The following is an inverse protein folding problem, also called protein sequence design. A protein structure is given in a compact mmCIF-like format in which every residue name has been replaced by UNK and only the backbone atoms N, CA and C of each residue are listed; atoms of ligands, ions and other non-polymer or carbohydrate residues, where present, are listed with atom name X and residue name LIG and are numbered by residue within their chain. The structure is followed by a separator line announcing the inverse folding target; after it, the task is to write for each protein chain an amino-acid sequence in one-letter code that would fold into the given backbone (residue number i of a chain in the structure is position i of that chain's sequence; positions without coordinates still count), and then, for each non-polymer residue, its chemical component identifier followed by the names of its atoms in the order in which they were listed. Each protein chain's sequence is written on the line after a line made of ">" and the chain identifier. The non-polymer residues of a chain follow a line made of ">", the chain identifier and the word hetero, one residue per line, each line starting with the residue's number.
data_IF_049198083970
#
_entry.id   IF_049198083970
#
_cell.length_a   1.000
_cell.length_b   1.000
_cell.length_c   1.000
_cell.angle_alpha   90.00
_cell.angle_beta   90.00
_cell.angle_gamma   90.00
#
_symmetry.space_group_name_H-M   'P 1'
#
loop_
_entity.id
_entity.type
_entity.pdbx_description
1 polymer ?
#
# COMPACT_ATOMS: atom_id res chain seq x y z
N UNK A 1 14.34 34.74 -33.29
CA UNK A 1 13.89 33.61 -33.59
C UNK A 1 15.79 32.52 -34.36
N UNK A 2 16.33 33.05 -33.78
CA UNK A 2 17.80 33.08 -34.43
C UNK A 2 18.27 31.68 -33.56
N UNK A 3 19.01 30.61 -34.38
CA UNK A 3 19.49 29.50 -34.30
C UNK A 3 18.67 28.04 -33.92
N UNK A 4 17.10 28.55 -34.92
CA UNK A 4 16.34 27.12 -34.79
C UNK A 4 16.33 26.66 -35.87
N UNK A 5 16.84 25.80 -36.30
CA UNK A 5 16.66 25.10 -37.42
C UNK A 5 14.96 24.60 -37.99
N UNK A 6 14.55 25.33 -39.59
CA UNK A 6 13.81 24.61 -40.36
C UNK A 6 13.94 23.59 -40.90
N UNK A 7 13.04 22.49 -41.27
CA UNK A 7 12.38 22.11 -40.22
C UNK A 7 12.21 22.12 -38.83
N UNK A 8 11.67 22.87 -38.03
CA UNK A 8 11.80 22.56 -36.43
C UNK A 8 12.54 20.81 -35.98
N UNK A 9 13.30 20.64 -35.56
CA UNK A 9 13.97 19.28 -35.07
C UNK A 9 13.11 18.57 -33.39
N UNK A 10 12.12 17.52 -33.44
CA UNK A 10 11.48 17.38 -32.33
C UNK A 10 12.80 16.94 -31.86
N UNK A 11 13.77 17.96 -30.75
CA UNK A 11 14.70 17.55 -29.45
C UNK A 11 14.62 18.83 -28.57
N UNK A 12 15.10 17.78 -27.18
CA UNK A 12 15.50 18.88 -26.15
C UNK A 12 16.20 19.83 -26.08
N UNK A 13 17.34 20.18 -26.87
CA UNK A 13 18.25 21.83 -27.57
C UNK A 13 17.39 22.41 -27.95
N UNK A 14 16.69 22.09 -28.88
CA UNK A 14 15.25 23.44 -29.85
C UNK A 14 14.41 23.91 -28.65
N UNK A 15 13.85 23.29 -27.49
CA UNK A 15 13.24 23.35 -26.62
C UNK A 15 13.22 24.66 -25.53
N UNK A 16 15.10 24.16 -25.27
CA UNK A 16 15.34 24.83 -24.39
C UNK A 16 15.89 26.43 -25.05
N UNK A 17 15.97 26.29 -26.16
CA UNK A 17 16.65 27.46 -27.02
C UNK A 17 15.56 28.18 -27.03
N UNK A 18 14.33 27.83 -27.58
CA UNK A 18 13.24 28.36 -27.65
C UNK A 18 12.70 29.10 -26.62
N UNK A 19 12.69 28.30 -25.40
CA UNK A 19 12.50 28.66 -24.55
C UNK A 19 13.71 30.36 -23.86
N UNK A 20 14.94 29.98 -24.40
CA UNK A 20 16.12 31.32 -24.01
C UNK A 20 16.16 32.30 -24.93
N UNK A 21 15.11 32.04 -25.93
CA UNK A 21 14.63 33.11 -26.66
C UNK A 21 13.70 33.46 -26.53
N UNK A 22 12.66 33.22 -25.46
CA UNK A 22 11.43 33.91 -25.01
C UNK A 22 11.14 33.12 -23.71
N UNK A 23 11.80 34.57 -22.85
CA UNK A 23 11.90 34.30 -21.32
C UNK A 23 10.85 34.39 -20.64
N UNK A 24 9.62 35.01 -21.20
CA UNK A 24 8.23 35.18 -20.36
C UNK A 24 7.59 34.03 -20.97
N UNK A 25 7.97 32.72 -21.59
CA UNK A 25 7.50 31.55 -21.94
C UNK A 25 7.65 30.26 -20.43
N UNK A 26 6.72 29.66 -20.26
CA UNK A 26 7.06 27.90 -20.05
C UNK A 26 6.41 27.21 -20.76
N UNK A 27 7.41 26.37 -21.63
CA UNK A 27 7.29 25.16 -22.63
C UNK A 27 6.90 23.61 -21.80
N UNK A 28 5.81 23.01 -22.55
CA UNK A 28 5.68 21.63 -21.97
C UNK A 28 5.08 20.96 -23.47
N UNK A 29 6.62 20.04 -23.56
CA UNK A 29 6.06 19.57 -24.98
C UNK A 29 5.16 17.56 -24.32
N UNK A 30 3.97 17.22 -25.20
CA UNK A 30 3.72 15.66 -24.96
C UNK A 30 3.48 15.07 -25.68
N UNK A 31 4.10 14.02 -25.80
CA UNK A 31 3.91 13.38 -27.07
C UNK A 31 2.74 11.64 -26.66
N UNK A 32 2.05 11.83 -27.72
CA UNK A 32 0.52 11.00 -27.64
C UNK A 32 1.33 9.18 -27.69
N UNK A 33 1.22 8.33 -26.96
CA UNK A 33 1.16 7.06 -27.96
C UNK A 33 0.03 5.92 -27.92
N UNK A 34 0.06 5.87 -29.21
CA UNK A 34 -1.29 5.18 -29.77
C UNK A 34 -1.56 3.70 -29.00
N UNK A 35 -0.65 3.08 -28.57
CA UNK A 35 -0.67 1.68 -28.04
C UNK A 35 -0.99 1.50 -26.95
N UNK A 36 -0.78 2.85 -25.76
CA UNK A 36 -1.26 2.57 -24.35
C UNK A 36 -2.32 3.65 -24.33
N UNK A 37 -3.07 4.44 -25.24
CA UNK A 37 -3.81 5.75 -25.26
C UNK A 37 -3.29 6.88 -23.91
N UNK A 38 -2.04 6.58 -23.91
CA UNK A 38 -1.45 7.54 -22.70
C UNK A 38 -0.43 8.90 -23.44
N UNK A 39 -0.36 10.04 -22.77
CA UNK A 39 0.36 11.35 -23.03
C UNK A 39 1.52 10.92 -22.23
N UNK A 40 2.32 11.61 -22.56
CA UNK A 40 3.65 11.15 -22.04
C UNK A 40 4.30 12.78 -22.04
N UNK A 41 5.63 12.98 -21.36
CA UNK A 41 6.33 13.95 -21.12
C UNK A 41 7.21 14.09 -22.38
N UNK A 42 7.10 15.02 -23.35
CA UNK A 42 8.85 15.26 -24.39
C UNK A 42 9.68 16.16 -23.62
N UNK A 43 9.13 17.46 -23.33
CA UNK A 43 9.66 18.27 -22.61
C UNK A 43 8.44 19.08 -21.13
N UNK A 44 9.26 19.06 -20.27
CA UNK A 44 8.91 19.77 -18.75
C UNK A 44 9.87 20.90 -18.62
N UNK A 45 9.14 22.65 -18.67
CA UNK A 45 10.16 23.63 -18.10
C UNK A 45 10.26 23.48 -16.66
N UNK A 46 11.29 24.32 -16.62
CA UNK A 46 11.71 24.44 -15.03
C UNK A 46 11.08 25.48 -14.51
N UNK A 47 10.48 26.37 -15.79
CA UNK A 47 9.72 28.09 -15.44
C UNK A 47 8.09 27.81 -14.53
N UNK A 48 8.04 27.57 -13.34
CA UNK A 48 7.07 27.32 -12.66
C UNK A 48 6.47 28.75 -11.87
N UNK A 49 5.81 29.41 -12.61
CA UNK A 49 5.40 30.83 -12.10
C UNK A 49 4.02 31.30 -13.07
N UNK A 50 2.88 31.46 -12.14
CA UNK A 50 1.66 32.33 -13.12
C UNK A 50 2.79 33.74 -13.89
N UNK A 51 3.85 34.24 -13.47
CA UNK A 51 4.45 35.19 -14.26
C UNK A 51 4.44 34.48 -15.77
N UNK A 52 4.98 33.02 -16.08
CA UNK A 52 5.08 33.12 -17.54
C UNK A 52 4.13 32.44 -18.07
N UNK A 53 3.81 32.99 -19.02
CA UNK A 53 2.94 32.46 -20.44
C UNK A 53 3.22 30.71 -20.46
N UNK A 54 2.16 29.98 -19.84
CA UNK A 54 1.91 28.38 -20.04
C UNK A 54 1.92 27.91 -21.23
N UNK A 55 2.91 27.45 -22.37
CA UNK A 55 2.12 26.59 -23.59
C UNK A 55 2.66 25.39 -23.51
N UNK A 56 1.34 24.49 -24.12
CA UNK A 56 1.10 23.57 -23.98
C UNK A 56 1.40 23.02 -25.77
N UNK A 57 2.23 22.14 -25.83
CA UNK A 57 2.43 21.56 -27.58
C UNK A 57 2.22 19.79 -27.80
N UNK A 58 1.62 19.36 -28.27
CA UNK A 58 1.29 18.04 -28.80
C UNK A 58 2.16 17.63 -29.99
N UNK A 59 3.02 16.40 -30.14
CA UNK A 59 3.87 16.41 -30.77
C UNK A 59 3.35 15.05 -31.24
N UNK A 60 3.21 15.07 -32.67
CA UNK A 60 2.55 13.63 -33.25
C UNK A 60 3.75 13.41 -34.30
N UNK A 61 4.04 12.41 -34.35
CA UNK A 61 5.09 11.53 -34.80
C UNK A 61 4.38 10.49 -36.25
N UNK A 62 4.98 10.77 -37.44
CA UNK A 62 3.77 9.83 -37.92
C UNK A 62 5.16 9.20 -39.12
N UNK A 63 5.97 8.40 -39.01
CA UNK A 63 7.01 8.04 -39.77
C UNK A 63 8.22 8.76 -39.56
N UNK A 64 8.70 9.39 -40.98
CA UNK A 64 9.89 10.84 -40.94
C UNK A 64 9.25 12.05 -40.62
N UNK A 65 7.89 12.51 -40.55
CA UNK A 65 7.08 13.14 -40.38
C UNK A 65 6.49 13.60 -38.84
N UNK A 66 6.41 15.12 -38.35
CA UNK A 66 6.56 14.74 -36.99
C UNK A 66 5.94 16.68 -37.17
N UNK A 67 4.80 16.80 -36.69
CA UNK A 67 3.78 18.11 -35.95
C UNK A 67 3.48 18.31 -35.17
N UNK A 68 3.68 19.59 -34.74
CA UNK A 68 3.38 20.36 -33.65
C UNK A 68 1.84 20.67 -33.26
N UNK A 69 0.98 20.53 -32.64
CA UNK A 69 0.18 20.93 -32.05
C UNK A 69 -0.16 21.86 -30.91
N UNK A 70 -0.97 22.79 -30.80
CA UNK A 70 -1.20 23.49 -29.83
C UNK A 70 -2.23 23.04 -29.30
N UNK A 71 -1.93 22.94 -27.59
CA UNK A 71 -2.88 22.38 -26.63
C UNK A 71 -3.98 23.32 -26.14
N UNK A 72 -5.21 24.05 -26.31
CA UNK A 72 -5.69 24.87 -25.99
C UNK A 72 -6.32 24.56 -24.60
N UNK A 73 -6.46 23.36 -24.10
CA UNK A 73 -7.10 23.02 -22.86
C UNK A 73 -6.19 21.80 -22.55
N UNK A 74 -5.33 21.79 -21.69
CA UNK A 74 -5.42 20.18 -21.01
C UNK A 74 -6.12 19.57 -20.59
N UNK A 75 -6.82 20.38 -19.53
CA UNK A 75 -8.12 19.59 -19.01
C UNK A 75 -9.17 18.37 -19.86
N UNK A 76 -9.18 19.36 -21.15
CA UNK A 76 -10.62 18.55 -22.05
C UNK A 76 -9.78 17.05 -22.61
N UNK A 77 -8.60 17.15 -22.58
CA UNK A 77 -7.89 16.31 -23.63
C UNK A 77 -7.87 14.83 -22.78
N UNK A 78 -8.16 15.05 -21.43
CA UNK A 78 -7.84 13.84 -20.62
C UNK A 78 -9.31 13.12 -20.21
N UNK A 79 -10.49 13.86 -20.61
CA UNK A 79 -11.81 13.68 -20.49
C UNK A 79 -12.14 12.18 -20.24
N UNK A 80 -12.07 11.93 -21.46
CA UNK A 80 -12.10 10.01 -22.03
C UNK A 80 -10.89 9.67 -20.83
N UNK A 81 -10.07 9.29 -19.77
CA UNK A 81 -9.29 8.84 -19.45
C UNK A 81 -9.93 8.44 -18.19
N UNK A 82 -11.34 8.50 -17.66
CA UNK A 82 -11.81 7.61 -16.82
C UNK A 82 -13.46 7.98 -16.90
N UNK A 83 -14.17 6.75 -16.27
CA UNK A 83 -15.85 6.55 -16.26
C UNK A 83 -16.64 7.75 -16.07
N UNK A 84 -16.04 8.81 -15.16
CA UNK A 84 -16.34 10.12 -14.32
C UNK A 84 -16.83 10.68 -15.63
N UNK A 85 -18.22 10.99 -15.42
CA UNK A 85 -18.36 12.01 -16.47
C UNK A 85 -18.62 13.63 -16.01
N UNK A 86 -17.71 14.12 -15.07
CA UNK A 86 -17.64 15.55 -14.61
C UNK A 86 -16.11 16.43 -15.44
N UNK A 87 -15.65 17.80 -15.31
CA UNK A 87 -14.82 18.56 -15.80
C UNK A 87 -13.22 17.51 -14.83
N UNK A 88 -12.32 17.08 -15.31
CA UNK A 88 -11.35 16.73 -14.69
C UNK A 88 -9.70 17.48 -14.71
N UNK A 89 -9.33 17.35 -13.70
CA UNK A 89 -8.18 18.89 -13.66
C UNK A 89 -6.86 17.59 -13.76
N UNK A 90 -5.71 18.17 -14.87
CA UNK A 90 -4.71 17.43 -14.76
C UNK A 90 -3.31 18.43 -14.39
N UNK A 91 -2.49 18.08 -13.93
CA UNK A 91 -1.45 18.82 -13.92
C UNK A 91 -0.88 18.79 -14.89
N UNK A 92 -0.45 19.70 -15.11
CA UNK A 92 1.20 19.93 -16.18
C UNK A 92 2.29 19.70 -16.08
N UNK A 93 2.29 19.34 -14.61
CA UNK A 93 3.83 19.40 -14.41
C UNK A 93 4.51 17.32 -13.98
N UNK A 94 2.98 16.86 -13.86
CA UNK A 94 3.05 15.70 -13.24
C UNK A 94 2.22 14.63 -13.93
N UNK A 95 1.39 15.00 -15.15
CA UNK A 95 0.20 14.28 -15.54
C UNK A 95 -1.32 13.49 -14.67
N UNK A 96 -0.87 13.85 -13.43
CA UNK A 96 -1.73 13.54 -12.48
C UNK A 96 -3.30 14.34 -12.21
N UNK A 97 -4.14 13.27 -12.30
CA UNK A 97 -5.55 13.28 -12.28
C UNK A 97 -6.61 13.48 -11.35
N UNK A 98 -6.85 15.16 -11.32
CA UNK A 98 -7.72 15.12 -10.13
C UNK A 98 -9.00 14.99 -10.13
N UNK A 99 -10.05 14.94 -9.90
CA UNK A 99 -11.57 14.97 -9.65
C UNK A 99 -12.34 16.02 -9.43
N UNK A 100 -11.59 16.67 -8.58
CA UNK A 100 -12.18 18.19 -8.07
C UNK A 100 -11.13 19.23 -8.34
N UNK A 101 -11.55 20.25 -8.35
CA UNK A 101 -10.55 21.82 -8.24
C UNK A 101 -10.15 21.97 -7.09
N UNK A 102 -10.52 21.82 -6.43
CA UNK A 102 -10.20 22.25 -4.77
C UNK A 102 -9.16 21.64 -4.70
N UNK A 103 -8.97 20.24 -4.53
CA UNK A 103 -7.69 19.38 -4.58
C UNK A 103 -6.53 19.74 -5.86
N UNK A 104 -6.97 19.80 -6.97
CA UNK A 104 -6.17 20.34 -7.85
C UNK A 104 -5.33 21.71 -7.38
N UNK A 105 -5.99 22.78 -7.07
CA UNK A 105 -5.36 23.94 -6.38
C UNK A 105 -4.90 23.80 -5.32
N UNK A 106 -5.24 22.80 -4.44
CA UNK A 106 -4.15 22.87 -3.07
C UNK A 106 -2.80 21.95 -3.42
N UNK A 107 -2.78 21.21 -4.80
CA UNK A 107 -1.71 20.43 -4.60
C UNK A 107 -0.86 20.87 -5.56
N UNK A 108 -1.23 21.69 -6.88
CA UNK A 108 -0.15 22.96 -7.76
C UNK A 108 0.93 23.52 -7.15
N UNK A 109 0.93 23.86 -5.89
CA UNK A 109 1.45 24.45 -5.32
C UNK A 109 2.97 23.34 -4.93
N UNK A 110 2.52 22.29 -4.25
CA UNK A 110 3.08 21.10 -4.01
C UNK A 110 3.91 20.56 -5.24
N UNK A 111 3.73 20.61 -6.29
CA UNK A 111 4.13 19.59 -7.63
C UNK A 111 5.35 20.00 -7.95
N UNK A 112 6.56 19.25 -7.47
CA UNK A 112 7.85 18.98 -7.79
C UNK A 112 8.05 18.83 -9.48
N UNK A 113 6.81 17.52 -10.25
CA UNK A 113 6.81 17.28 -11.49
C UNK A 113 6.88 16.06 -11.35
N UNK A 114 7.45 15.23 -12.81
CA UNK A 114 7.87 13.89 -12.70
C UNK A 114 9.24 13.76 -12.09
N UNK A 115 9.60 12.76 -11.42
CA UNK A 115 10.69 12.01 -10.88
C UNK A 115 11.16 12.40 -9.51
N UNK A 116 10.44 13.59 -9.29
CA UNK A 116 11.06 14.99 -8.09
C UNK A 116 9.90 14.73 -7.16
N UNK A 117 8.95 14.20 -7.18
CA UNK A 117 7.56 13.99 -5.94
C UNK A 117 8.03 13.41 -4.26
N UNK A 118 8.23 14.60 -3.90
CA UNK A 118 8.65 14.60 -2.77
C UNK A 118 6.88 14.08 -2.12
N UNK A 119 7.22 12.54 -1.57
CA UNK A 119 6.51 11.94 -0.70
C UNK A 119 6.88 13.01 0.91
N UNK A 120 5.25 14.27 0.59
CA UNK A 120 5.47 15.01 1.98
C UNK A 120 5.05 13.70 3.10
N UNK A 121 5.74 13.30 4.09
CA UNK A 121 5.49 12.95 5.37
C UNK A 121 4.19 13.90 5.90
N UNK A 122 3.16 13.59 5.77
CA UNK A 122 1.98 14.45 6.26
C UNK A 122 1.58 13.30 7.46
N UNK A 123 2.56 14.22 8.62
CA UNK A 123 2.42 14.02 10.15
C UNK A 123 0.68 13.85 10.50
N UNK A 124 0.18 13.39 11.14
CA UNK A 124 -0.90 13.40 11.98
C UNK A 124 -1.58 15.08 12.15
N UNK A 125 -2.79 15.21 11.60
CA UNK A 125 -2.93 16.79 12.57
C UNK A 125 -3.18 16.28 14.20
N UNK A 126 -2.78 17.12 15.49
CA UNK A 126 -2.74 16.89 16.37
C UNK A 126 -4.55 17.37 16.62
N UNK A 127 -5.28 16.71 17.20
CA UNK A 127 -6.40 16.44 16.92
C UNK A 127 -7.25 16.30 15.95
N UNK A 128 -6.84 15.66 14.86
CA UNK A 128 -7.88 15.81 13.84
C UNK A 128 -7.65 14.51 12.96
N UNK A 129 -6.67 13.65 13.46
CA UNK A 129 -6.46 12.11 12.88
C UNK A 129 -6.04 11.23 14.02
N UNK A 130 -7.59 10.83 14.53
CA UNK A 130 -7.79 9.77 15.71
C UNK A 130 -8.04 8.53 14.51
N UNK A 131 -6.94 7.88 14.55
CA UNK A 131 -7.58 6.67 14.28
C UNK A 131 -7.72 5.92 15.16
N UNK A 132 -9.01 4.90 15.06
CA UNK A 132 -8.80 3.75 16.16
C UNK A 132 -9.09 2.34 15.21
N UNK A 133 -8.80 1.68 16.26
CA UNK A 133 -8.72 0.11 15.84
C UNK A 133 -10.54 -0.37 15.91
N UNK A 134 -10.41 -0.99 14.54
CA UNK A 134 -11.99 -1.28 14.09
C UNK A 134 -11.98 -3.14 14.36
N UNK A 135 -10.63 -3.57 14.33
CA UNK A 135 -10.65 -5.03 14.59
C UNK A 135 -10.79 -6.04 15.74
N UNK A 136 -11.49 -5.26 16.50
CA UNK A 136 -11.75 -5.84 17.57
C UNK A 136 -11.33 -6.79 18.13
N UNK A 137 -11.83 -7.95 17.44
CA UNK A 137 -11.59 -9.61 17.12
C UNK A 137 -10.33 -9.81 17.80
N UNK A 138 -9.51 -8.67 16.86
CA UNK A 138 -7.88 -9.28 16.74
C UNK A 138 -6.79 -8.62 18.93
N UNK A 139 -8.09 -7.89 19.05
CA UNK A 139 -7.48 -7.88 20.21
C UNK A 139 -7.44 -8.76 21.45
N UNK A 140 -8.24 -9.99 21.42
CA UNK A 140 -8.22 -10.91 22.40
C UNK A 140 -6.92 -11.19 22.18
N UNK A 141 -5.99 -11.86 23.19
CA UNK A 141 -5.06 -12.80 23.35
C UNK A 141 -5.39 -14.17 22.80
N UNK A 142 -4.35 -14.89 22.02
CA UNK A 142 -4.65 -15.78 21.67
C UNK A 142 -3.91 -16.91 22.79
N UNK A 143 -4.69 -18.07 23.28
CA UNK A 143 -3.69 -18.58 24.26
C UNK A 143 -2.48 -19.56 23.97
N UNK A 144 -1.98 -19.66 22.92
CA UNK A 144 -1.28 -20.02 21.75
C UNK A 144 -0.78 -19.59 20.98
N UNK A 145 0.90 -19.14 21.06
CA UNK A 145 1.71 -18.47 20.20
C UNK A 145 2.62 -19.41 19.61
N UNK A 146 3.19 -19.60 18.37
CA UNK A 146 4.15 -20.43 18.00
C UNK A 146 4.80 -18.94 16.93
N UNK A 147 6.17 -19.03 17.49
CA UNK A 147 6.71 -18.13 16.65
C UNK A 147 7.78 -18.64 15.56
N UNK A 148 8.06 -18.82 14.41
CA UNK A 148 8.95 -19.69 14.22
C UNK A 148 9.81 -18.61 12.78
N UNK A 149 10.72 -19.44 12.65
CA UNK A 149 11.78 -18.74 10.99
C UNK A 149 12.22 -19.76 10.71
N UNK A 150 12.77 -19.44 8.97
CA UNK A 150 12.96 -20.73 8.35
C UNK A 150 14.39 -20.04 7.84
N UNK A 151 15.04 -20.75 7.33
CA UNK A 151 16.14 -20.73 7.07
C UNK A 151 16.69 -21.18 5.74
N UNK A 152 17.19 -20.27 4.68
CA UNK A 152 16.69 -20.78 3.39
C UNK A 152 18.32 -20.17 2.78
N UNK A 153 18.77 -21.50 1.97
CA UNK A 153 19.98 -21.22 1.24
C UNK A 153 19.70 -20.38 -0.36
N UNK A 154 21.00 -19.94 -0.61
CA UNK A 154 20.20 -19.08 -2.15
C UNK A 154 21.37 -20.15 -3.21
N UNK A 155 20.63 -20.53 -3.88
CA UNK A 155 21.27 -21.75 -5.09
C UNK A 155 21.22 -20.86 -6.54
N UNK A 156 22.07 -21.19 -7.16
CA UNK A 156 22.06 -20.27 -8.69
C UNK A 156 21.35 -21.13 -9.24
N UNK A 157 20.54 -20.36 -10.00
CA UNK A 157 19.60 -21.21 -11.28
C UNK A 157 20.40 -21.46 -12.51
N UNK A 158 20.75 -22.90 -13.28
CA UNK A 158 21.18 -23.10 -14.12
C UNK A 158 20.54 -22.36 -15.59
N UNK A 159 20.99 -22.59 -16.16
CA UNK A 159 20.57 -21.32 -17.57
C UNK A 159 19.05 -22.44 -18.26
N UNK A 160 18.70 -23.69 -17.92
CA UNK A 160 17.53 -24.38 -18.37
C UNK A 160 16.36 -23.59 -17.27
N UNK A 161 16.69 -23.40 -16.16
CA UNK A 161 15.52 -23.06 -15.38
C UNK A 161 15.10 -21.35 -15.16
N UNK A 162 16.61 -20.61 -15.71
CA UNK A 162 16.46 -18.86 -15.88
C UNK A 162 15.22 -19.12 -16.68
N UNK A 163 14.69 -18.58 -16.06
CA UNK A 163 13.51 -17.84 -16.95
C UNK A 163 13.16 -16.32 -17.37
N UNK A 164 13.27 -15.90 -18.86
CA UNK A 164 13.31 -14.67 -18.90
C UNK A 164 12.10 -14.49 -18.74
N UNK A 165 11.48 -13.23 -17.93
CA UNK A 165 10.70 -12.32 -17.82
C UNK A 165 10.48 -11.14 -19.13
N UNK A 166 9.77 -10.66 -19.00
CA UNK A 166 9.82 -9.43 -20.49
C UNK A 166 11.13 -8.61 -19.68
N UNK A 167 11.24 -7.96 -18.31
CA UNK A 167 12.28 -7.06 -18.36
C UNK A 167 12.99 -7.85 -17.51
N UNK A 168 12.79 -8.70 -16.57
CA UNK A 168 13.88 -9.41 -15.79
C UNK A 168 14.55 -10.33 -15.93
N UNK A 169 15.68 -11.07 -15.62
CA UNK A 169 16.21 -12.70 -15.24
C UNK A 169 16.01 -13.18 -13.68
N UNK A 170 15.54 -14.06 -13.57
CA UNK A 170 15.68 -14.74 -12.05
C UNK A 170 16.98 -15.50 -12.46
N UNK A 171 17.73 -15.13 -11.17
CA UNK A 171 19.50 -15.61 -10.91
C UNK A 171 19.33 -16.38 -10.35
N UNK A 172 18.65 -16.16 -9.25
CA UNK A 172 18.79 -17.20 -7.96
C UNK A 172 17.58 -17.89 -7.30
N UNK A 173 17.25 -18.78 -6.86
CA UNK A 173 16.23 -19.67 -5.63
C UNK A 173 16.90 -19.90 -4.35
N UNK A 174 15.81 -19.43 -3.53
CA UNK A 174 15.82 -19.56 -2.10
C UNK A 174 15.27 -21.13 -2.12
N UNK A 175 16.04 -22.18 -1.32
CA UNK A 175 16.06 -23.39 -0.99
C UNK A 175 16.02 -23.28 0.46
N UNK A 176 14.96 -23.67 1.25
CA UNK A 176 14.93 -24.28 2.72
C UNK A 176 15.46 -25.30 2.73
N UNK A 177 16.11 -25.09 4.00
CA UNK A 177 17.59 -25.55 4.65
C UNK A 177 17.45 -26.28 6.16
N UNK A 178 16.82 -25.16 6.64
CA UNK A 178 15.96 -25.42 8.25
C UNK A 178 15.13 -25.17 8.72
N UNK A 179 14.48 -24.98 10.16
CA UNK A 179 13.50 -24.15 10.65
C UNK A 179 13.70 -24.30 12.33
N UNK A 180 13.56 -23.06 12.64
CA UNK A 180 13.41 -23.35 14.46
C UNK A 180 11.81 -22.47 14.54
N UNK A 181 11.21 -23.21 15.66
CA UNK A 181 9.86 -22.84 16.13
C UNK A 181 9.95 -22.81 17.50
N UNK A 182 9.29 -22.50 18.27
CA UNK A 182 8.88 -22.06 19.78
C UNK A 182 7.13 -22.05 20.03
N UNK A 183 6.54 -22.64 20.50
CA UNK A 183 5.69 -22.93 21.19
C UNK A 183 5.01 -22.35 22.51
N UNK A 184 4.47 -21.29 23.10
CA UNK A 184 4.36 -20.64 23.77
C UNK A 184 3.15 -20.50 24.56
N UNK A 185 2.36 -21.07 25.43
CA UNK A 185 1.19 -21.10 26.21
C UNK A 185 1.41 -19.70 26.69
N UNK A 186 -0.04 -19.10 26.89
CA UNK A 186 -0.35 -18.17 27.73
C UNK A 186 -1.95 -18.32 28.10
N UNK A 187 -1.44 -18.45 29.52
CA UNK A 187 -2.51 -18.81 30.55
C UNK A 187 -3.14 -17.13 30.72
N UNK A 188 -2.34 -16.33 31.26
CA UNK A 188 -2.25 -14.89 32.15
C UNK A 188 -1.08 -14.05 31.01
N UNK A 189 -1.47 -12.56 31.47
CA UNK A 189 -0.64 -11.68 31.19
C UNK A 189 1.02 -12.13 31.92
N UNK A 190 0.99 -12.93 33.10
CA UNK A 190 2.15 -12.90 33.78
C UNK A 190 2.71 -14.06 33.94
N UNK A 191 1.81 -15.09 33.11
CA UNK A 191 1.88 -16.60 33.30
C UNK A 191 2.14 -17.25 31.64
N UNK A 192 3.07 -17.11 31.43
CA UNK A 192 3.72 -18.43 29.97
C UNK A 192 4.82 -18.89 30.23
N UNK A 193 4.74 -20.16 29.25
CA UNK A 193 5.26 -21.50 29.45
C UNK A 193 5.99 -21.75 27.79
N UNK A 194 6.99 -21.90 27.85
CA UNK A 194 7.07 -22.95 26.36
C UNK A 194 6.79 -24.11 26.40
N UNK A 195 5.80 -24.60 25.58
CA UNK A 195 5.39 -26.15 25.95
C UNK A 195 5.95 -26.85 24.85
N UNK A 196 6.22 -26.37 23.89
CA UNK A 196 6.88 -27.24 22.65
C UNK A 196 8.29 -26.23 22.21
N UNK A 197 9.52 -27.24 21.42
CA UNK A 197 10.31 -26.33 20.35
C UNK A 197 10.72 -27.53 19.86
N UNK A 198 11.38 -26.94 18.37
CA UNK A 198 11.80 -28.01 17.81
C UNK A 198 12.89 -27.08 16.58
N UNK A 199 13.83 -27.74 16.38
CA UNK A 199 14.91 -27.00 15.07
C UNK A 199 15.39 -28.27 14.46
N UNK A 200 14.94 -27.71 13.38
CA UNK A 200 15.76 -28.73 12.03
C UNK A 200 16.80 -28.20 11.08
N UNK A 201 17.44 -28.86 10.84
CA UNK A 201 18.72 -28.71 9.88
C UNK A 201 18.35 -29.71 8.54
N UNK A 202 18.14 -29.45 7.02
CA UNK A 202 18.07 -30.62 6.26
C UNK A 202 17.24 -29.79 5.12
N UNK A 203 17.40 -30.91 3.65
CA UNK A 203 16.93 -30.63 2.61
C UNK A 203 15.50 -30.39 2.60
N UNK A 204 14.87 -31.42 3.30
CA UNK A 204 13.38 -31.59 3.70
C UNK A 204 12.96 -30.64 4.53
N UNK A 205 13.51 -29.81 5.05
CA UNK A 205 13.02 -28.76 6.06
C UNK A 205 11.68 -28.21 6.23
N UNK A 206 11.51 -27.89 5.16
CA UNK A 206 9.77 -27.18 4.72
C UNK A 206 8.89 -28.09 4.60
N UNK A 207 8.90 -29.68 4.42
CA UNK A 207 7.66 -30.79 4.76
C UNK A 207 8.01 -30.87 6.30
N UNK A 208 9.06 -31.48 6.87
CA UNK A 208 9.20 -31.43 8.28
C UNK A 208 8.46 -30.31 9.10
N UNK A 209 8.57 -29.10 8.71
CA UNK A 209 8.19 -28.02 9.12
C UNK A 209 7.07 -27.90 9.30
N UNK A 210 6.00 -28.36 8.36
CA UNK A 210 4.65 -28.31 8.08
C UNK A 210 3.90 -29.96 9.25
N UNK A 211 4.65 -30.90 8.99
CA UNK A 211 4.35 -32.11 9.91
C UNK A 211 4.40 -31.52 11.32
N UNK A 212 5.36 -31.05 11.68
CA UNK A 212 5.95 -30.46 12.98
C UNK A 212 4.64 -29.36 13.45
N UNK A 213 4.15 -28.61 12.71
CA UNK A 213 3.08 -27.79 12.74
C UNK A 213 1.82 -28.61 13.29
N UNK A 214 1.16 -29.31 12.02
CA UNK A 214 0.42 -30.39 12.25
C UNK A 214 0.00 -30.95 13.48
N UNK A 215 1.58 -31.73 14.07
CA UNK A 215 1.38 -32.43 15.37
C UNK A 215 0.69 -31.13 16.12
N UNK A 216 1.66 -30.07 16.49
CA UNK A 216 1.25 -29.30 17.38
C UNK A 216 0.04 -28.38 17.10
N UNK A 217 -0.72 -28.44 16.26
CA UNK A 217 -2.49 -28.16 16.19
C UNK A 217 -3.15 -28.64 16.74
N UNK A 218 -2.67 -30.16 17.26
CA UNK A 218 -3.74 -31.35 17.40
C UNK A 218 -3.60 -31.22 18.75
N UNK A 219 -2.02 -31.70 19.65
CA UNK A 219 -1.74 -31.33 20.86
C UNK A 219 -2.97 -29.56 21.45
N UNK A 220 -2.45 -28.64 20.53
CA UNK A 220 -2.84 -27.51 21.32
C UNK A 220 -4.51 -27.87 21.27
N UNK A 221 -5.45 -27.99 20.26
CA UNK A 221 -6.84 -28.33 19.83
C UNK A 221 -7.15 -29.66 21.09
N UNK A 222 -6.88 -30.36 21.25
CA UNK A 222 -6.87 -31.42 22.74
C UNK A 222 -6.70 -30.25 24.01
N UNK A 223 -5.41 -29.72 24.27
CA UNK A 223 -5.55 -28.76 25.43
C UNK A 223 -6.50 -27.47 25.75
N UNK A 224 -7.16 -26.90 24.55
CA UNK A 224 -8.18 -26.24 24.13
C UNK A 224 -9.38 -26.69 24.47
N UNK A 225 -9.46 -27.87 24.16
CA UNK A 225 -10.88 -28.61 24.02
C UNK A 225 -10.76 -28.90 26.12
N UNK A 226 -10.03 -29.11 26.83
CA UNK A 226 -10.59 -29.18 28.20
C UNK A 226 -10.96 -28.25 29.20
N UNK A 227 -11.72 -28.38 29.59
CA UNK A 227 -12.03 -26.77 30.69
C UNK A 227 -11.10 -26.77 31.52
N UNK A 228 -10.47 -25.63 31.31
CA UNK A 228 -9.17 -24.70 32.68
C UNK A 228 -9.93 -24.40 33.60
N UNK A 229 -9.40 -23.65 34.62
CA UNK A 229 -9.64 -23.01 35.73
C UNK A 229 -9.34 -21.96 35.18
N UNK A 230 -10.01 -20.99 36.17
CA UNK A 230 -9.83 -19.42 36.09
C UNK A 230 -9.16 -19.27 36.83
N UNK A 231 -7.79 -18.53 36.32
CA UNK A 231 -6.70 -18.07 37.15
C UNK A 231 -6.89 -16.71 37.40
N UNK A 232 -7.22 -16.55 38.43
CA UNK A 232 -7.66 -15.16 39.29
C UNK A 232 -6.65 -14.70 40.24
N UNK A 233 -6.17 -13.12 40.03
CA UNK A 233 -5.10 -12.62 40.65
C UNK A 233 -5.84 -11.66 41.79
N UNK A 234 -5.49 -11.17 42.80
CA UNK A 234 -5.76 -10.52 43.83
C UNK A 234 -6.30 -9.34 43.48
N UNK A 235 -7.65 -8.67 43.21
CA UNK A 235 -7.86 -7.64 42.91
C UNK A 235 -8.67 -7.58 41.44
N UNK A 236 -8.62 -8.59 40.81
CA UNK A 236 -9.24 -9.02 39.40
C UNK A 236 -11.15 -9.03 39.75
N UNK A 237 -11.46 -9.62 41.02
CA UNK A 237 -13.10 -9.17 41.56
C UNK A 237 -13.35 -7.44 41.56
N UNK A 238 -12.23 -6.83 42.23
CA UNK A 238 -12.40 -5.68 42.49
C UNK A 238 -12.47 -4.57 41.19
N UNK A 239 -11.65 -5.23 40.43
CA UNK A 239 -11.41 -4.40 39.05
C UNK A 239 -12.60 -4.92 38.08
N UNK A 240 -13.04 -5.98 38.00
CA UNK A 240 -14.45 -6.74 37.24
C UNK A 240 -15.59 -5.59 37.87
N UNK A 241 -15.70 -5.39 39.22
CA UNK A 241 -17.04 -4.85 39.90
C UNK A 241 -16.73 -3.40 39.56
N UNK A 242 -16.02 -2.71 39.20
CA UNK A 242 -15.76 -1.33 39.04
C UNK A 242 -15.82 -1.10 37.69
N UNK A 243 -15.54 -1.87 36.57
CA UNK A 243 -15.24 -1.94 35.27
C UNK A 243 -16.78 -1.12 34.71
N UNK A 244 -16.72 0.10 33.78
CA UNK A 244 -17.96 0.53 33.65
C UNK A 244 -17.67 0.54 31.58
N UNK A 245 -16.68 0.17 31.41
CA UNK A 245 -16.24 0.14 29.83
C UNK A 245 -15.70 -1.42 29.44
N UNK A 246 -16.20 -1.61 28.27
CA UNK A 246 -15.47 -2.98 27.50
C UNK A 246 -13.70 -2.66 27.33
N UNK A 247 -13.05 -3.70 27.69
CA UNK A 247 -11.75 -3.46 27.87
C UNK A 247 -11.26 -3.45 26.21
N UNK A 248 -12.06 -4.20 25.00
CA UNK A 248 -11.45 -4.45 23.73
C UNK A 248 -11.89 -3.11 23.22
N UNK A 249 -13.03 -2.90 22.80
CA UNK A 249 -14.05 -1.53 22.33
C UNK A 249 -14.05 -0.27 22.83
N UNK A 250 -13.64 -0.47 24.23
CA UNK A 250 -13.47 0.87 25.23
C UNK A 250 -14.77 1.90 25.23
N UNK A 251 -16.32 1.37 25.00
CA UNK A 251 -17.53 1.69 24.82
C UNK A 251 -17.99 0.95 26.63
N UNK A 252 -18.54 2.42 26.41
CA UNK A 252 -19.70 1.92 27.78
C UNK A 252 -20.49 0.42 28.07
N UNK A 253 -20.73 0.00 29.10
CA UNK A 253 -21.35 -1.17 28.93
C UNK A 253 -22.75 -1.05 29.08
N UNK A 254 -23.74 -1.08 28.62
CA UNK A 254 -25.08 -0.70 28.30
C UNK A 254 -25.97 -1.83 28.83
N UNK A 255 -26.97 -1.23 29.93
CA UNK A 255 -27.95 -2.19 30.44
C UNK A 255 -28.71 -2.94 29.08
N UNK A 256 -28.62 -4.36 28.98
CA UNK A 256 -29.30 -4.75 27.53
C UNK A 256 -30.53 -4.71 28.19
N UNK A 257 -31.94 -4.19 26.60
CA UNK A 257 -32.94 -4.55 26.91
C UNK A 257 -33.40 -6.27 26.99
N UNK A 258 -34.72 -5.93 27.56
CA UNK A 258 -34.97 -7.51 27.66
C UNK A 258 -34.99 -8.65 26.58
N UNK A 259 -35.43 -7.68 25.16
CA UNK A 259 -34.93 -8.57 23.89
C UNK A 259 -33.77 -8.94 23.70
N UNK A 260 -33.03 -7.97 24.00
CA UNK A 260 -31.66 -8.30 23.78
C UNK A 260 -30.52 -9.32 24.75
N UNK A 261 -31.46 -9.45 26.02
CA UNK A 261 -31.17 -10.75 26.95
C UNK A 261 -32.05 -11.80 26.59
N UNK A 262 -32.92 -12.05 25.77
CA UNK A 262 -33.39 -13.15 25.57
C UNK A 262 -32.85 -13.91 24.06
N UNK A 263 -32.12 -12.85 23.23
CA UNK A 263 -31.25 -13.26 21.91
C UNK A 263 -29.86 -14.02 22.59
N UNK A 264 -29.39 -13.35 23.81
CA UNK A 264 -28.22 -13.86 23.97
C UNK A 264 -28.14 -15.05 24.45
N UNK A 265 -29.37 -15.39 25.49
CA UNK A 265 -29.99 -16.93 26.11
C UNK A 265 -30.13 -17.76 24.61
N UNK A 266 -30.42 -17.27 23.60
CA UNK A 266 -30.88 -18.07 22.25
C UNK A 266 -29.80 -18.69 21.89
N UNK A 267 -28.46 -17.58 21.81
CA UNK A 267 -27.51 -17.26 20.98
C UNK A 267 -26.39 -18.51 21.53
N UNK A 268 -27.08 -18.40 23.19
CA UNK A 268 -25.67 -18.74 24.01
C UNK A 268 -26.36 -20.97 23.99
N UNK A 269 -27.51 -20.49 23.87
CA UNK A 269 -27.96 -22.47 23.33
C UNK A 269 -27.67 -22.99 21.92
N UNK A 270 -27.51 -22.11 20.93
CA UNK A 270 -26.38 -22.40 19.93
C UNK A 270 -25.48 -23.26 19.78
N UNK A 271 -24.38 -22.30 20.83
CA UNK A 271 -23.14 -21.98 20.80
C UNK A 271 -22.59 -23.96 21.55
N UNK A 272 -23.86 -24.27 22.09
CA UNK A 272 -23.28 -25.77 23.12
C UNK A 272 -24.16 -26.74 22.67
N UNK A 273 -24.12 -26.15 21.51
CA UNK A 273 -25.12 -27.43 20.22
C UNK A 273 -23.41 -27.52 19.30
#
# INVERSE_FOLDING_TARGET
>A
MDDIPIPVPVSTPVYKKFEENNPEISLCVYEWHNQNKCLDFRYVSERRGDEYKQVNLLVITEDDRSHYCIIKDLHKLVYNHSKHKGRKYICRYCLHVYSSEIRYNEYLPKCKGLNNAPQRPQMPVKNRSVKAFYNHKCMQPNPYRIFWDLEMLTEKLTPEEKMKLTHTERLQMHKPCGYCYVVVRMDSSLNYEVVSHDLYRGPDALEKFVDRIEEELINIQADLSAPAEMIMAPGNLKAYNKATECWICKKPFIKPSQEALQKFEEAKHRLLE
#
